data_IF_542137723600
#
_entry.id   IF_542137723600
#
_cell.length_a   1.000
_cell.length_b   1.000
_cell.length_c   1.000
_cell.angle_alpha   90.00
_cell.angle_beta   90.00
_cell.angle_gamma   90.00
#
_symmetry.space_group_name_H-M   'P 1'
#
loop_
_entity.id
_entity.type
_entity.pdbx_description
1 polymer ?
#
# COMPACT_ATOMS: atom_id res chain seq x y z
N UNK A 1 62.19 30.00 20.20
CA UNK A 1 61.25 30.44 19.87
C UNK A 1 60.27 28.92 19.75
N UNK A 2 59.50 28.61 20.71
CA UNK A 2 58.43 27.42 20.56
C UNK A 2 57.31 27.94 20.29
N UNK A 3 56.77 27.44 19.03
CA UNK A 3 55.23 27.78 18.42
C UNK A 3 54.28 26.74 18.95
N UNK A 4 53.60 27.29 19.55
CA UNK A 4 52.60 26.39 20.29
C UNK A 4 51.33 26.44 19.35
N UNK A 5 51.02 25.18 19.06
CA UNK A 5 50.53 24.48 18.06
C UNK A 5 48.67 23.91 18.79
N UNK A 6 47.93 24.81 18.88
CA UNK A 6 46.60 24.91 19.01
C UNK A 6 45.42 24.02 18.57
N UNK A 7 45.80 22.90 18.49
CA UNK A 7 44.85 21.83 18.13
C UNK A 7 43.16 22.90 18.31
N UNK A 8 42.72 23.20 17.33
CA UNK A 8 41.22 23.68 17.28
C UNK A 8 40.66 21.82 17.08
N UNK A 9 39.76 21.61 18.23
CA UNK A 9 38.96 20.66 17.67
C UNK A 9 37.80 20.72 17.36
N UNK A 10 37.65 20.83 16.43
CA UNK A 10 36.08 20.93 15.47
C UNK A 10 35.28 19.84 16.21
N UNK A 11 34.66 20.19 17.25
CA UNK A 11 33.16 19.59 17.20
C UNK A 11 32.26 19.78 15.89
N UNK A 12 32.49 19.14 15.15
CA UNK A 12 31.77 18.80 14.18
C UNK A 12 30.41 18.26 15.17
N UNK A 13 29.36 18.86 15.64
CA UNK A 13 27.75 18.25 15.93
C UNK A 13 27.45 18.31 14.31
N UNK A 14 27.76 17.22 13.79
CA UNK A 14 26.73 16.33 13.13
C UNK A 14 25.30 17.04 13.34
N UNK A 15 24.43 17.97 12.41
CA UNK A 15 23.13 18.33 12.60
C UNK A 15 22.90 17.47 11.48
N UNK A 16 22.40 16.54 11.97
CA UNK A 16 21.29 15.92 11.08
C UNK A 16 19.99 16.62 10.37
N UNK A 17 20.02 16.89 9.08
CA UNK A 17 19.39 17.41 8.42
C UNK A 17 18.21 16.44 8.49
N UNK A 18 16.94 16.52 8.98
CA UNK A 18 15.60 16.29 8.53
C UNK A 18 14.99 16.42 7.61
N UNK A 19 14.73 15.23 6.75
CA UNK A 19 13.86 15.92 5.56
C UNK A 19 12.74 16.09 5.44
N UNK A 20 12.20 15.78 6.78
CA UNK A 20 10.81 15.75 7.12
C UNK A 20 10.66 16.44 8.77
N UNK A 21 9.34 15.93 9.00
CA UNK A 21 8.74 16.48 10.99
C UNK A 21 8.01 15.65 10.58
N UNK A 22 7.34 14.68 11.26
CA UNK A 22 6.32 14.62 11.76
C UNK A 22 5.46 14.67 12.72
N UNK A 23 4.43 15.72 12.39
CA UNK A 23 3.59 17.08 13.16
C UNK A 23 2.51 16.78 14.07
N UNK A 24 2.60 15.71 13.35
CA UNK A 24 0.54 15.43 14.27
C UNK A 24 0.65 14.09 13.46
N UNK A 25 0.04 13.03 14.92
CA UNK A 25 -0.59 11.57 14.61
C UNK A 25 -2.09 12.05 15.56
N UNK A 26 -2.69 11.64 14.57
CA UNK A 26 -4.26 11.24 14.88
C UNK A 26 -5.07 10.18 14.33
N UNK A 27 -6.16 9.67 14.46
CA UNK A 27 -7.13 8.86 13.97
C UNK A 27 -8.74 9.45 14.24
N UNK A 28 -8.85 9.27 13.15
CA UNK A 28 -10.76 9.27 12.83
C UNK A 28 -11.14 7.80 12.40
N UNK A 29 -11.87 7.94 13.05
CA UNK A 29 -13.21 6.80 12.81
C UNK A 29 -13.85 6.96 11.55
N UNK A 30 -13.98 6.20 10.70
CA UNK A 30 -14.12 6.07 9.78
C UNK A 30 -15.55 4.58 9.26
N UNK A 31 -16.56 5.26 8.05
CA UNK A 31 -17.51 4.32 8.20
C UNK A 31 -16.97 2.81 7.98
N UNK A 32 -16.50 1.78 8.58
CA UNK A 32 -16.20 -0.01 8.26
C UNK A 32 -14.42 0.39 8.71
N UNK A 33 -14.18 1.49 9.50
CA UNK A 33 -12.57 1.40 9.81
C UNK A 33 -12.06 2.69 10.34
N UNK A 34 -10.58 2.40 10.74
CA UNK A 34 -10.12 3.88 11.48
C UNK A 34 -9.41 3.82 10.55
N UNK A 35 -9.25 5.76 10.03
CA UNK A 35 -7.91 5.84 9.52
C UNK A 35 -7.05 6.48 10.65
N UNK A 36 -5.38 5.73 10.76
CA UNK A 36 -4.36 6.40 11.47
C UNK A 36 -3.93 7.16 10.53
N UNK A 37 -3.86 8.42 10.82
CA UNK A 37 -3.39 10.02 10.05
C UNK A 37 -2.07 10.19 10.56
N UNK A 38 -1.19 9.95 10.04
CA UNK A 38 0.32 10.93 10.15
C UNK A 38 0.34 12.01 9.12
N UNK A 39 0.49 13.10 9.88
CA UNK A 39 0.95 14.22 9.02
C UNK A 39 2.68 15.16 9.19
N UNK A 40 2.78 15.46 8.52
CA UNK A 40 4.18 15.70 7.87
C UNK A 40 4.20 17.69 7.33
N UNK A 41 5.63 17.77 8.15
CA UNK A 41 6.33 18.90 6.82
C UNK A 41 7.28 18.16 6.13
N UNK A 42 7.38 18.58 4.87
CA UNK A 42 8.40 18.06 4.04
C UNK A 42 8.13 16.70 3.61
N UNK A 43 8.90 16.18 2.70
CA UNK A 43 8.23 15.08 2.34
C UNK A 43 8.99 13.36 2.93
N UNK A 44 8.29 12.85 2.94
CA UNK A 44 8.95 11.30 4.00
C UNK A 44 8.99 10.23 3.07
N UNK A 45 9.47 9.26 3.87
CA UNK A 45 9.87 7.76 2.93
C UNK A 45 8.97 7.25 4.29
N UNK A 46 9.06 5.72 4.14
CA UNK A 46 8.28 5.07 5.26
C UNK A 46 8.49 3.35 5.36
N UNK A 47 8.35 2.35 5.86
CA UNK A 47 8.42 1.53 5.65
C UNK A 47 7.37 0.83 7.14
N UNK A 48 6.50 -0.71 6.72
CA UNK A 48 5.44 -1.18 6.79
C UNK A 48 6.39 -2.75 7.13
N UNK A 49 5.97 -2.47 8.65
CA UNK A 49 5.86 -4.38 8.82
C UNK A 49 5.07 -4.85 9.81
N UNK A 50 5.06 -6.01 10.72
CA UNK A 50 4.38 -6.47 11.35
C UNK A 50 5.55 -6.98 12.80
N UNK A 51 5.01 -6.95 13.88
CA UNK A 51 5.56 -7.58 14.43
C UNK A 51 4.64 -8.60 15.39
N UNK A 52 5.11 -9.74 15.97
CA UNK A 52 3.84 -10.48 16.79
C UNK A 52 4.76 -10.49 18.71
N UNK A 53 3.35 -10.26 19.69
CA UNK A 53 4.34 -10.51 20.68
C UNK A 53 4.61 -8.81 21.16
N UNK A 54 3.71 -8.22 21.29
CA UNK A 54 2.78 -7.68 21.05
C UNK A 54 2.00 -7.71 19.76
N UNK A 55 1.07 -7.71 19.06
CA UNK A 55 0.86 -7.34 17.59
C UNK A 55 0.84 -6.07 17.60
N UNK A 56 1.53 -5.76 16.55
CA UNK A 56 1.88 -4.42 16.40
C UNK A 56 2.18 -3.86 14.84
N UNK A 57 1.76 -3.39 14.28
CA UNK A 57 1.97 -2.78 12.93
C UNK A 57 2.94 -1.28 13.19
N UNK A 58 4.12 -1.75 12.57
CA UNK A 58 5.45 -0.69 12.87
C UNK A 58 5.61 0.25 11.40
N UNK A 59 5.54 1.52 11.85
CA UNK A 59 5.52 2.45 10.48
C UNK A 59 7.01 3.10 10.95
N UNK A 60 8.10 2.62 10.27
CA UNK A 60 9.28 3.54 10.37
C UNK A 60 9.27 4.94 9.53
N UNK A 61 9.94 5.75 9.67
CA UNK A 61 9.98 7.18 8.92
C UNK A 61 11.57 7.57 8.79
N UNK A 62 12.34 6.94 7.96
CA UNK A 62 13.72 7.57 7.74
C UNK A 62 13.73 9.22 7.58
N UNK A 63 14.65 9.86 7.70
CA UNK A 63 14.75 10.90 8.04
C UNK A 63 14.31 12.10 8.63
N UNK A 64 13.28 11.33 9.42
CA UNK A 64 11.82 12.13 9.63
C UNK A 64 12.16 12.55 11.39
N UNK A 65 11.65 13.82 11.56
CA UNK A 65 11.78 14.32 13.19
C UNK A 65 10.15 14.32 13.61
N UNK A 66 10.35 13.81 15.04
CA UNK A 66 8.98 13.63 15.34
C UNK A 66 9.09 14.87 16.09
N UNK A 67 8.07 15.95 15.89
CA UNK A 67 7.60 17.32 16.33
C UNK A 67 7.90 17.10 18.12
N UNK A 68 7.02 15.51 18.51
CA UNK A 68 7.03 15.69 20.08
C UNK A 68 8.07 14.87 20.42
N UNK A 69 8.73 14.55 21.19
CA UNK A 69 9.97 13.32 21.62
C UNK A 69 9.02 12.15 21.74
N UNK A 70 7.94 12.17 22.47
CA UNK A 70 7.06 11.00 22.22
C UNK A 70 5.36 11.34 22.55
N UNK A 71 4.39 10.81 21.95
CA UNK A 71 3.30 10.75 21.87
C UNK A 71 2.78 9.28 22.15
N UNK A 72 1.38 9.26 22.76
CA UNK A 72 0.96 7.92 22.86
C UNK A 72 -0.73 8.55 23.26
N UNK A 73 -1.44 7.53 21.85
CA UNK A 73 -2.58 8.09 21.68
C UNK A 73 -3.56 6.70 22.29
N UNK A 74 -4.50 6.69 23.17
CA UNK A 74 -5.57 5.46 23.13
C UNK A 74 -6.59 5.98 22.20
N UNK A 75 -6.82 4.47 21.35
CA UNK A 75 -7.55 4.42 20.04
C UNK A 75 -8.77 3.52 20.63
N UNK A 76 -8.39 2.67 21.84
CA UNK A 76 -9.59 1.39 22.04
C UNK A 76 -10.46 1.48 21.37
N UNK A 77 -10.20 1.18 19.71
CA UNK A 77 -11.51 1.68 19.27
C UNK A 77 -10.99 0.31 18.16
N UNK A 78 -12.19 -0.73 18.00
CA UNK A 78 -11.71 -1.46 16.89
C UNK A 78 -10.89 -2.28 16.78
N UNK A 79 -10.75 -2.59 17.68
CA UNK A 79 -9.52 -3.53 18.49
C UNK A 79 -8.05 -3.12 18.18
N UNK A 80 -8.00 -1.45 17.36
CA UNK A 80 -7.11 -0.94 17.49
C UNK A 80 -6.53 -0.15 18.87
N UNK A 81 -5.54 -0.50 19.61
CA UNK A 81 -5.46 -0.46 21.15
C UNK A 81 -5.39 1.02 21.36
N UNK A 82 -3.99 1.17 21.11
CA UNK A 82 -3.37 2.61 20.80
C UNK A 82 -2.42 2.71 19.45
N UNK A 83 -1.82 4.47 19.35
CA UNK A 83 -1.25 4.34 18.90
C UNK A 83 0.20 5.35 19.00
N UNK A 84 1.28 4.50 19.06
CA UNK A 84 2.55 5.48 19.72
C UNK A 84 3.10 5.66 18.36
N UNK A 85 4.14 7.00 18.68
CA UNK A 85 4.80 7.60 18.35
C UNK A 85 6.00 8.18 19.36
N UNK A 86 7.45 8.21 18.52
CA UNK A 86 8.47 8.95 19.37
C UNK A 86 9.43 8.91 18.02
N UNK A 87 10.42 9.91 18.39
CA UNK A 87 11.91 9.59 17.74
C UNK A 87 12.62 8.62 18.37
N UNK A 88 12.81 7.78 17.64
CA UNK A 88 13.12 6.28 17.89
C UNK A 88 14.56 6.39 17.63
N UNK A 89 15.22 6.80 16.58
CA UNK A 89 16.83 7.26 17.11
C UNK A 89 17.40 8.42 16.41
N UNK A 90 18.03 8.83 16.25
CA UNK A 90 18.85 10.49 15.87
C UNK A 90 18.46 10.58 14.36
N UNK A 91 17.81 9.69 13.56
CA UNK A 91 17.55 10.15 12.48
C UNK A 91 16.25 9.68 11.59
N UNK A 92 15.07 8.72 12.52
CA UNK A 92 14.31 7.76 12.29
C UNK A 92 12.83 8.33 13.62
N UNK A 93 11.76 8.92 12.84
CA UNK A 93 10.60 8.54 14.34
C UNK A 93 10.03 7.26 13.74
N UNK A 94 9.57 6.61 14.76
CA UNK A 94 8.07 5.47 14.43
C UNK A 94 7.00 5.56 14.89
N UNK A 95 5.92 5.66 14.04
CA UNK A 95 4.55 5.12 14.73
C UNK A 95 4.51 3.69 15.37
N UNK A 96 3.60 3.22 16.05
CA UNK A 96 3.51 1.80 16.21
C UNK A 96 2.28 1.93 16.61
N UNK A 97 1.25 1.02 15.70
CA UNK A 97 -0.19 0.91 15.62
C UNK A 97 -0.48 -0.53 16.68
N UNK A 98 -0.56 -0.34 18.10
CA UNK A 98 -0.78 -2.02 18.41
C UNK A 98 -1.93 -2.11 18.21
N UNK A 99 -2.16 -3.64 18.17
CA UNK A 99 -3.72 -3.86 17.69
C UNK A 99 -4.05 -5.28 18.73
N UNK A 100 -5.14 -5.57 18.78
CA UNK A 100 -5.43 -6.92 19.31
C UNK A 100 -5.47 -7.87 18.78
N UNK A 101 -5.60 -7.95 17.20
CA UNK A 101 -5.53 -9.06 16.23
C UNK A 101 -5.25 -8.29 14.92
N UNK A 102 -5.13 -9.04 13.89
CA UNK A 102 -4.40 -8.39 12.76
C UNK A 102 -5.73 -8.28 11.64
N UNK A 103 -5.67 -6.79 11.80
CA UNK A 103 -7.06 -5.80 10.86
C UNK A 103 -6.20 -5.83 9.43
N UNK A 104 -6.79 -5.83 8.46
CA UNK A 104 -6.60 -5.30 6.83
C UNK A 104 -6.25 -4.13 6.97
N UNK A 105 -5.64 -3.91 6.09
CA UNK A 105 -5.46 -2.17 6.26
C UNK A 105 -4.38 -2.12 4.86
N UNK A 106 -4.98 -0.71 4.39
CA UNK A 106 -4.11 -0.26 3.43
C UNK A 106 -3.43 1.21 3.45
N UNK A 107 -2.37 1.48 3.04
CA UNK A 107 -1.28 3.00 3.48
C UNK A 107 -1.79 3.53 2.10
N UNK A 108 -2.39 4.73 2.54
CA UNK A 108 -2.86 5.45 1.38
C UNK A 108 -1.74 7.22 1.57
N UNK A 109 -1.38 7.29 1.22
CA UNK A 109 -0.57 8.63 0.92
C UNK A 109 -1.76 10.03 0.11
N UNK A 110 -1.92 10.67 1.07
CA UNK A 110 -2.46 11.89 0.62
C UNK A 110 -1.82 13.07 1.01
N UNK A 111 -1.34 14.08 0.22
CA UNK A 111 -1.23 15.67 0.22
C UNK A 111 -0.29 15.16 1.70
N UNK A 112 0.16 15.84 2.50
CA UNK A 112 1.42 16.10 3.96
C UNK A 112 1.23 15.03 4.58
N UNK A 113 0.41 14.18 4.35
CA UNK A 113 -0.27 12.69 5.23
C UNK A 113 0.07 11.35 4.55
N UNK A 114 0.23 10.43 5.61
CA UNK A 114 0.29 9.17 5.60
C UNK A 114 -0.89 8.53 6.02
N UNK A 115 -1.77 7.80 5.26
CA UNK A 115 -3.31 7.33 5.98
C UNK A 115 -2.98 6.20 5.91
N UNK A 116 -3.28 5.19 7.11
CA UNK A 116 -3.31 4.06 7.42
C UNK A 116 -5.07 3.66 7.45
N UNK A 117 -5.68 3.25 5.92
CA UNK A 117 -6.67 2.55 6.50
C UNK A 117 -7.11 1.51 6.68
N UNK A 118 -7.46 0.93 8.21
CA UNK A 118 -7.59 0.01 9.06
C UNK A 118 -8.87 -0.04 8.26
N UNK A 119 -9.18 -1.63 7.91
CA UNK A 119 -10.91 -2.18 8.08
C UNK A 119 -10.72 -2.62 9.43
N UNK A 120 -11.59 -2.38 10.00
CA UNK A 120 -12.48 -2.87 11.38
C UNK A 120 -13.34 -2.91 11.41
N UNK A 121 -13.92 -4.12 11.18
CA UNK A 121 -14.94 -4.87 11.60
C UNK A 121 -15.72 -4.11 13.10
N UNK A 122 -16.31 -3.00 12.97
CA UNK A 122 -17.83 -2.28 13.68
C UNK A 122 -17.00 -1.51 14.43
N UNK A 123 -17.00 -0.25 13.28
CA UNK A 123 -17.77 1.04 14.15
C UNK A 123 -19.08 2.08 13.09
N UNK A 124 -20.15 1.74 13.93
CA UNK A 124 -21.05 2.61 13.88
C UNK A 124 -20.60 4.19 14.66
N UNK A 125 -20.85 4.83 13.42
CA UNK A 125 -20.94 6.41 13.47
C UNK A 125 -21.64 7.01 15.03
N UNK A 126 -21.60 7.01 16.39
CA UNK A 126 -22.15 7.56 17.12
C UNK A 126 -21.26 8.92 16.93
N UNK A 127 -21.54 9.61 16.15
CA UNK A 127 -21.37 10.74 16.13
C UNK A 127 -22.95 11.77 16.98
N UNK A 128 -22.67 11.83 17.91
CA UNK A 128 -24.04 12.73 18.76
C UNK A 128 -24.83 14.08 17.90
N UNK A 129 -25.99 13.15 17.30
CA UNK A 129 -27.04 14.34 17.47
C UNK A 129 -28.07 13.98 18.84
N UNK A 130 -28.06 15.01 19.48
CA UNK A 130 -28.91 15.09 20.29
C UNK A 130 -30.29 14.51 19.90
N UNK A 131 -31.16 14.15 21.20
CA UNK A 131 -32.12 12.43 20.86
C UNK A 131 -33.24 13.06 19.87
N UNK A 132 -33.37 12.12 18.78
CA UNK A 132 -34.85 11.58 17.82
C UNK A 132 -34.49 10.01 17.98
N UNK A 133 -35.64 9.26 18.30
CA UNK A 133 -35.23 7.56 17.33
C UNK A 133 -36.08 7.80 16.62
N UNK A 134 -35.19 6.87 15.63
CA UNK A 134 -35.46 5.93 14.51
C UNK A 134 -34.63 5.08 14.70
N UNK A 135 -34.91 3.70 13.99
CA UNK A 135 -34.27 2.44 14.77
C UNK A 135 -33.75 2.24 13.38
N UNK A 136 -32.27 2.35 13.21
CA UNK A 136 -31.47 2.23 12.33
C UNK A 136 -30.98 1.12 12.32
N UNK A 137 -31.52 0.34 11.07
CA UNK A 137 -30.73 -1.33 11.16
C UNK A 137 -30.03 -1.00 9.86
N UNK A 138 -28.82 -2.68 10.44
CA UNK A 138 -27.35 -2.94 10.23
C UNK A 138 -27.13 -2.98 8.98
N UNK A 139 -26.42 -2.40 7.95
CA UNK A 139 -26.32 -2.82 6.85
C UNK A 139 -24.96 -3.78 7.06
N UNK A 140 -26.41 -5.29 6.40
CA UNK A 140 -26.16 -6.62 5.50
C UNK A 140 -24.81 -6.92 5.56
N UNK A 141 -23.37 -7.66 6.05
CA UNK A 141 -22.79 -8.50 5.13
C UNK A 141 -23.13 -8.86 4.08
N UNK A 142 -21.86 -8.60 3.19
CA UNK A 142 -22.33 -8.84 1.86
C UNK A 142 -22.05 -11.00 1.82
N UNK A 143 -22.43 -11.38 1.02
CA UNK A 143 -22.83 -12.76 1.05
C UNK A 143 -22.21 -13.79 0.11
N UNK A 144 -21.09 -14.76 0.46
CA UNK A 144 -20.62 -15.35 -0.73
C UNK A 144 -21.93 -16.44 -0.44
N UNK A 145 -22.76 -17.32 -1.07
CA UNK A 145 -23.57 -18.24 -1.27
C UNK A 145 -23.58 -19.38 -1.72
N UNK A 146 -22.52 -19.74 -2.60
CA UNK A 146 -22.43 -20.69 -3.14
C UNK A 146 -21.44 -20.78 -3.96
N UNK A 147 -20.38 -21.87 -3.94
CA UNK A 147 -19.14 -22.33 -4.58
C UNK A 147 -19.06 -23.32 -5.76
N UNK A 148 -19.43 -23.58 -6.82
CA UNK A 148 -19.45 -24.03 -7.85
C UNK A 148 -17.82 -24.53 -8.68
N UNK A 149 -17.92 -25.83 -8.37
CA UNK A 149 -16.84 -26.71 -9.82
C UNK A 149 -17.14 -26.93 -10.71
N UNK A 150 -17.17 -26.01 -11.78
CA UNK A 150 -17.97 -26.77 -13.51
C UNK A 150 -16.87 -27.10 -14.41
N UNK A 151 -16.63 -28.29 -14.43
CA UNK A 151 -16.06 -28.19 -16.10
C UNK A 151 -16.30 -27.65 -17.31
N UNK A 152 -14.64 -27.32 -17.53
CA UNK A 152 -14.85 -26.28 -19.21
C UNK A 152 -14.12 -27.13 -19.69
N UNK A 153 -14.12 -27.13 -21.56
CA UNK A 153 -13.96 -27.60 -22.41
C UNK A 153 -12.24 -27.95 -22.26
N UNK A 154 -11.27 -26.57 -21.86
CA UNK A 154 -10.11 -25.96 -21.06
C UNK A 154 -9.29 -26.06 -20.10
N UNK A 155 -10.62 -26.77 -19.28
CA UNK A 155 -10.16 -27.15 -17.61
C UNK A 155 -11.33 -27.01 -16.81
N UNK A 156 -11.24 -26.02 -16.00
CA UNK A 156 -12.33 -25.98 -15.16
C UNK A 156 -12.46 -24.61 -14.82
N UNK A 157 -13.76 -24.21 -13.67
CA UNK A 157 -14.19 -23.24 -13.76
C UNK A 157 -14.65 -23.17 -11.61
N UNK A 158 -13.80 -22.30 -11.08
CA UNK A 158 -14.50 -22.56 -9.38
C UNK A 158 -15.18 -20.88 -9.80
N UNK A 159 -16.50 -21.29 -9.13
CA UNK A 159 -17.54 -19.96 -9.53
C UNK A 159 -17.62 -19.94 -7.96
N UNK A 160 -17.72 -18.30 -7.51
CA UNK A 160 -17.88 -17.50 -6.37
C UNK A 160 -19.26 -16.77 -6.59
N UNK A 161 -20.60 -17.44 -6.00
CA UNK A 161 -21.65 -16.47 -6.31
C UNK A 161 -21.97 -15.68 -4.83
N UNK A 162 -21.71 -14.59 -5.03
CA UNK A 162 -21.95 -13.47 -4.27
C UNK A 162 -23.13 -12.62 -3.99
N UNK A 163 -22.92 -11.83 -3.42
CA UNK A 163 -23.63 -10.49 -3.33
C UNK A 163 -23.66 -9.40 -4.15
N UNK A 164 -24.15 -8.51 -4.69
CA UNK A 164 -23.66 -7.72 -5.63
C UNK A 164 -22.38 -6.37 -5.04
N UNK A 165 -21.78 -6.14 -6.09
CA UNK A 165 -20.95 -4.80 -5.48
C UNK A 165 -19.78 -5.38 -4.63
N UNK A 166 -19.41 -6.68 -4.57
CA UNK A 166 -18.40 -7.22 -3.87
C UNK A 166 -16.88 -6.68 -4.62
N UNK A 167 -16.08 -6.38 -3.41
CA UNK A 167 -14.72 -6.07 -3.55
C UNK A 167 -13.49 -7.64 -3.69
N UNK A 168 -12.52 -7.20 -3.96
CA UNK A 168 -11.24 -8.73 -4.27
C UNK A 168 -10.05 -7.93 -4.20
N UNK A 169 -9.25 -8.79 -3.87
CA UNK A 169 -7.82 -8.77 -4.12
C UNK A 169 -7.24 -10.17 -4.51
N UNK A 170 -6.56 -10.35 -5.39
CA UNK A 170 -5.97 -11.62 -5.30
C UNK A 170 -4.38 -11.96 -5.15
N UNK A 171 -3.85 -12.67 -4.46
CA UNK A 171 -2.07 -13.19 -4.63
C UNK A 171 -2.01 -14.56 -5.39
N UNK A 172 -0.87 -14.67 -5.89
CA UNK A 172 -1.03 -16.21 -6.45
C UNK A 172 0.59 -17.00 -5.69
N UNK A 173 0.53 -17.75 -5.66
CA UNK A 173 1.60 -18.39 -4.85
C UNK A 173 1.70 -20.05 -5.91
N UNK A 174 3.51 -20.98 -5.67
CA UNK A 174 3.24 -22.20 -6.01
C UNK A 174 1.79 -22.83 -5.62
N UNK A 175 1.25 -23.42 -6.13
CA UNK A 175 -0.35 -24.24 -6.45
C UNK A 175 -1.29 -23.41 -5.50
N UNK A 176 -1.49 -22.54 -5.61
CA UNK A 176 -2.09 -21.95 -4.16
C UNK A 176 -2.80 -20.41 -4.76
N UNK A 177 -4.04 -20.14 -5.24
CA UNK A 177 -4.82 -19.06 -5.51
C UNK A 177 -5.49 -18.23 -4.19
N UNK A 178 -5.01 -17.56 -3.34
CA UNK A 178 -5.97 -16.88 -2.55
C UNK A 178 -6.53 -15.51 -3.17
N UNK A 179 -8.20 -15.64 -2.50
CA UNK A 179 -8.67 -14.80 -2.70
C UNK A 179 -9.38 -13.85 -1.81
N UNK A 180 -8.99 -12.55 -1.31
CA UNK A 180 -9.76 -11.86 -0.36
C UNK A 180 -10.73 -11.20 -0.58
N UNK A 181 -11.75 -11.42 0.16
CA UNK A 181 -13.87 -10.94 -0.74
C UNK A 181 -13.63 -9.96 0.84
N UNK A 182 -13.74 -8.72 0.32
CA UNK A 182 -13.82 -7.47 1.42
C UNK A 182 -15.80 -7.86 1.86
N UNK A 183 -15.59 -7.31 2.92
CA UNK A 183 -17.33 -6.94 3.51
C UNK A 183 -18.03 -8.30 3.21
N UNK A 184 -17.42 -9.71 3.01
CA UNK A 184 -18.25 -10.42 2.33
C UNK A 184 -18.01 -11.70 3.84
N UNK A 185 -18.56 -12.36 3.97
CA UNK A 185 -18.83 -13.63 5.27
C UNK A 185 -19.67 -14.75 4.06
N UNK A 186 -18.78 -16.21 4.43
CA UNK A 186 -19.70 -17.16 3.87
C UNK A 186 -20.85 -17.70 4.71
N UNK A 187 -21.61 -18.00 3.37
CA UNK A 187 -23.08 -18.70 4.14
C UNK A 187 -23.47 -20.41 3.72
N UNK A 188 -21.88 -20.90 3.40
CA UNK A 188 -21.87 -22.21 3.19
C UNK A 188 -22.00 -23.21 4.45
N UNK A 189 -21.87 -22.70 5.90
CA UNK A 189 -21.69 -23.55 6.39
C UNK A 189 -20.99 -24.35 6.88
N UNK A 190 -20.04 -24.22 5.97
CA UNK A 190 -18.32 -24.68 5.98
C UNK A 190 -17.18 -24.19 5.80
N UNK A 191 -15.73 -24.81 6.61
CA UNK A 191 -14.67 -24.00 6.25
C UNK A 191 -14.43 -24.59 5.07
N UNK A 192 -14.54 -25.33 4.40
CA UNK A 192 -13.42 -25.95 3.41
C UNK A 192 -14.67 -26.92 2.52
N UNK A 193 -14.74 -26.78 0.99
CA UNK A 193 -14.82 -27.83 0.44
C UNK A 193 -13.52 -28.76 -0.55
N UNK A 194 -13.97 -29.93 -0.69
CA UNK A 194 -13.53 -30.88 -1.78
C UNK A 194 -13.15 -30.26 -3.23
N UNK A 195 -12.05 -30.08 -3.49
CA UNK A 195 -12.07 -29.70 -5.03
C UNK A 195 -12.41 -30.48 -5.92
N UNK A 196 -12.08 -30.78 -7.52
CA UNK A 196 -12.46 -32.00 -8.68
C UNK A 196 -11.17 -33.30 -8.21
N UNK A 197 -10.11 -33.03 -7.56
CA UNK A 197 -9.46 -33.55 -7.20
C UNK A 197 -8.36 -33.80 -8.21
N UNK A 198 -8.48 -33.66 -9.49
CA UNK A 198 -7.46 -33.34 -10.15
C UNK A 198 -6.80 -32.31 -10.69
N UNK A 199 -7.64 -30.89 -10.67
CA UNK A 199 -7.32 -30.04 -10.69
C UNK A 199 -6.91 -28.81 -9.59
N UNK A 200 -7.84 -28.94 -8.63
CA UNK A 200 -8.18 -28.05 -7.31
C UNK A 200 -8.12 -28.95 -6.66
N UNK A 201 -7.28 -28.94 -5.80
CA UNK A 201 -7.33 -30.12 -4.39
C UNK A 201 -8.40 -30.11 -3.05
N UNK A 202 -8.55 -28.20 -3.17
CA UNK A 202 -9.21 -27.92 -2.19
C UNK A 202 -9.64 -26.78 -1.89
N UNK A 203 -10.63 -25.97 -1.68
CA UNK A 203 -11.18 -25.04 -1.41
C UNK A 203 -11.40 -24.53 0.06
N UNK A 204 -10.51 -23.87 0.91
CA UNK A 204 -10.34 -23.39 2.53
C UNK A 204 -11.32 -21.73 2.32
N UNK A 205 -12.05 -21.72 3.61
CA UNK A 205 -12.81 -20.51 3.75
C UNK A 205 -12.09 -19.87 4.35
N UNK A 206 -11.72 -18.52 4.94
CA UNK A 206 -11.21 -18.73 5.87
C UNK A 206 -11.82 -17.02 6.71
N UNK A 207 -12.81 -17.06 7.48
CA UNK A 207 -13.47 -15.39 8.21
C UNK A 207 -11.89 -14.82 8.26
N UNK A 208 -11.98 -13.92 7.65
CA UNK A 208 -11.00 -12.71 8.19
C UNK A 208 -11.79 -11.44 8.90
N UNK A 209 -11.54 -11.57 10.48
CA UNK A 209 -12.23 -10.07 11.24
C UNK A 209 -13.61 -10.27 11.01
N UNK A 210 -14.19 -11.51 10.59
CA UNK A 210 -15.45 -11.70 11.01
C UNK A 210 -16.28 -10.76 9.96
N UNK A 211 -16.30 -10.18 9.06
CA UNK A 211 -16.89 -9.25 8.53
C UNK A 211 -15.86 -9.55 6.90
N UNK A 212 -14.70 -9.87 6.81
CA UNK A 212 -13.99 -10.31 5.25
C UNK A 212 -13.99 -12.03 5.25
N UNK A 213 -13.79 -11.99 4.13
CA UNK A 213 -13.57 -13.40 4.05
C UNK A 213 -11.95 -14.04 2.71
N UNK A 214 -11.24 -14.67 3.45
CA UNK A 214 -9.97 -15.42 2.61
C UNK A 214 -10.97 -16.66 1.77
N UNK A 215 -10.35 -16.96 0.97
CA UNK A 215 -10.59 -18.11 -0.02
C UNK A 215 -9.44 -18.22 -0.58
N UNK A 216 -9.21 -19.76 0.04
CA UNK A 216 -7.57 -20.39 -0.77
C UNK A 216 -8.01 -21.22 -1.74
N UNK A 217 -8.06 -21.38 -2.71
CA UNK A 217 -8.06 -22.36 -3.65
C UNK A 217 -6.89 -23.17 -4.10
N UNK A 218 -6.25 -24.10 -3.17
CA UNK A 218 -5.32 -25.10 -3.03
C UNK A 218 -5.32 -25.93 -4.49
N UNK A 219 -4.14 -26.29 -5.13
CA UNK A 219 -4.57 -26.96 -6.56
C UNK A 219 -3.10 -27.72 -6.94
N UNK A 220 -3.38 -29.01 -7.46
CA UNK A 220 -2.86 -30.25 -7.54
C UNK A 220 -1.62 -29.89 -8.42
N UNK A 221 -1.27 -28.24 -9.51
CA UNK A 221 0.12 -28.02 -9.63
C UNK A 221 -0.01 -26.57 -10.36
N UNK A 222 0.66 -26.01 -11.23
CA UNK A 222 0.59 -24.90 -11.19
C UNK A 222 -0.54 -24.76 -12.91
N UNK A 223 -1.61 -24.11 -12.57
CA UNK A 223 -2.37 -23.97 -13.75
C UNK A 223 -3.08 -22.45 -14.07
N UNK A 224 -2.37 -22.09 -15.41
CA UNK A 224 -2.92 -20.70 -16.00
C UNK A 224 -4.39 -20.61 -15.44
N UNK A 225 -4.77 -19.25 -15.24
CA UNK A 225 -5.83 -18.90 -14.73
C UNK A 225 -6.12 -17.16 -15.02
N UNK A 226 -7.63 -17.43 -15.35
CA UNK A 226 -8.63 -15.80 -15.36
C UNK A 226 -9.08 -15.41 -14.48
N UNK A 227 -9.65 -14.24 -14.21
CA UNK A 227 -10.31 -13.75 -13.32
C UNK A 227 -11.86 -13.39 -13.75
N UNK A 228 -12.97 -13.63 -14.11
CA UNK A 228 -14.14 -12.68 -14.92
C UNK A 228 -15.13 -12.39 -13.19
N UNK A 229 -14.93 -11.20 -13.55
CA UNK A 229 -15.85 -10.26 -12.28
C UNK A 229 -17.13 -9.76 -12.85
N UNK A 230 -18.21 -11.26 -12.23
CA UNK A 230 -19.82 -10.51 -13.12
C UNK A 230 -20.14 -9.35 -11.85
N UNK A 231 -21.50 -9.10 -12.04
CA UNK A 231 -22.04 -8.48 -11.07
C UNK A 231 -22.12 -9.21 -9.50
N UNK A 232 -22.75 -10.45 -9.67
CA UNK A 232 -23.02 -11.26 -8.50
C UNK A 232 -22.41 -12.35 -8.52
N UNK A 233 -21.06 -12.97 -9.30
CA UNK A 233 -20.40 -13.32 -9.62
C UNK A 233 -18.85 -13.47 -9.41
N UNK A 234 -17.73 -14.00 -9.10
CA UNK A 234 -16.66 -13.83 -9.53
C UNK A 234 -16.32 -15.41 -10.12
N UNK A 235 -15.69 -16.06 -11.00
CA UNK A 235 -15.71 -16.62 -11.68
C UNK A 235 -13.57 -17.12 -11.50
N UNK A 236 -13.26 -17.87 -11.34
CA UNK A 236 -11.70 -18.54 -11.64
C UNK A 236 -11.59 -19.42 -12.54
N UNK A 237 -11.20 -19.24 -13.40
CA UNK A 237 -11.52 -20.41 -14.95
C UNK A 237 -9.59 -20.62 -14.83
N UNK A 238 -9.47 -21.68 -14.28
CA UNK A 238 -7.98 -22.72 -14.69
C UNK A 238 -7.96 -23.52 -15.56
N UNK A 239 -6.82 -23.37 -16.60
CA UNK A 239 -6.69 -23.90 -17.52
C UNK A 239 -5.22 -24.76 -17.46
N UNK A 240 -5.80 -25.99 -18.21
CA UNK A 240 -4.99 -27.08 -18.31
C UNK A 240 -3.64 -26.30 -19.07
N UNK A 241 -2.55 -26.84 -18.74
CA UNK A 241 -1.02 -26.90 -18.99
C UNK A 241 -0.35 -28.08 -20.02
N UNK A 242 -0.33 -28.07 -21.50
CA UNK A 242 -0.05 -28.89 -22.17
C UNK A 242 1.54 -29.13 -22.06
N UNK A 243 2.37 -28.01 -22.01
CA UNK A 243 3.44 -28.04 -21.55
C UNK A 243 4.48 -26.60 -20.87
N UNK A 244 4.82 -26.83 -19.49
CA UNK A 244 5.55 -25.65 -19.23
C UNK A 244 6.69 -25.00 -19.87
N UNK A 245 6.59 -23.61 -21.09
CA UNK A 245 7.20 -23.55 -21.97
C UNK A 245 8.03 -22.46 -20.84
N UNK A 246 9.40 -21.87 -20.83
CA UNK A 246 9.69 -21.05 -20.84
C UNK A 246 8.92 -19.95 -21.58
N UNK A 247 8.49 -18.81 -21.10
CA UNK A 247 7.55 -17.94 -22.00
C UNK A 247 8.20 -16.70 -22.00
N UNK A 248 7.99 -15.97 -23.53
CA UNK A 248 8.12 -14.55 -23.76
C UNK A 248 7.27 -13.04 -23.21
N UNK A 249 7.97 -12.38 -22.49
CA UNK A 249 7.38 -10.76 -22.52
C UNK A 249 7.84 -10.00 -23.58
N UNK A 250 6.67 -10.43 -24.39
CA UNK A 250 7.41 -9.68 -25.78
C UNK A 250 7.15 -7.88 -25.75
N UNK A 251 6.38 -7.60 -24.74
CA UNK A 251 6.45 -6.00 -25.14
C UNK A 251 5.77 -5.40 -23.45
N UNK A 252 6.37 -4.43 -23.71
CA UNK A 252 5.54 -3.15 -21.96
C UNK A 252 4.99 -2.11 -22.79
N UNK A 253 3.86 -2.20 -22.73
CA UNK A 253 2.86 -0.67 -23.21
C UNK A 253 2.35 -0.07 -22.17
N UNK A 254 2.74 1.13 -22.34
CA UNK A 254 2.02 2.25 -21.57
C UNK A 254 0.92 3.13 -22.18
N UNK A 255 -0.21 3.34 -21.14
CA UNK A 255 -0.59 4.16 -21.37
C UNK A 255 -1.39 4.89 -20.17
N UNK A 256 -1.43 6.39 -20.54
CA UNK A 256 -2.24 7.56 -19.34
C UNK A 256 -3.48 7.71 -19.54
N UNK A 257 -4.69 7.40 -19.09
CA UNK A 257 -6.13 7.66 -18.48
C UNK A 257 -6.52 8.38 -17.71
N UNK A 258 -7.72 9.16 -17.38
CA UNK A 258 -7.69 9.66 -15.68
C UNK A 258 -6.66 9.92 -15.25
N UNK A 259 -5.48 10.29 -15.09
CA UNK A 259 -4.64 10.57 -14.05
C UNK A 259 -4.06 9.26 -13.84
N UNK A 260 -4.38 8.15 -14.45
CA UNK A 260 -3.89 6.60 -14.04
C UNK A 260 -2.90 6.43 -14.97
N UNK A 261 -1.32 5.76 -14.57
CA UNK A 261 -0.90 5.27 -15.69
C UNK A 261 -1.15 3.44 -15.47
N UNK A 262 -1.40 3.07 -16.76
CA UNK A 262 -1.32 1.64 -17.19
C UNK A 262 -0.25 0.81 -17.72
N UNK A 263 0.45 0.42 -17.06
CA UNK A 263 1.60 -0.34 -17.46
C UNK A 263 1.54 -2.09 -17.83
N UNK A 264 1.05 -2.00 -18.99
CA UNK A 264 0.85 -3.26 -19.48
C UNK A 264 2.29 -4.12 -19.88
N UNK A 265 2.57 -5.54 -19.18
CA UNK A 265 3.48 -6.71 -19.77
C UNK A 265 2.87 -7.61 -20.89
N UNK A 266 2.72 -7.45 -22.23
CA UNK A 266 2.69 -8.23 -23.18
C UNK A 266 3.06 -9.70 -23.04
N UNK A 267 2.54 -11.04 -22.37
CA UNK A 267 3.35 -12.01 -22.67
C UNK A 267 3.01 -13.29 -23.32
N UNK A 268 3.42 -13.42 -24.03
CA UNK A 268 3.22 -14.75 -25.21
C UNK A 268 2.37 -16.08 -24.89
N UNK A 269 2.47 -15.92 -23.33
CA UNK A 269 1.44 -16.92 -23.18
C UNK A 269 1.19 -16.81 -21.34
N UNK A 270 0.23 -17.38 -20.38
CA UNK A 270 0.52 -17.12 -18.89
C UNK A 270 1.54 -17.39 -18.70
N UNK A 271 1.87 -16.43 -17.70
CA UNK A 271 3.63 -16.10 -17.02
C UNK A 271 2.83 -15.78 -15.66
N UNK A 272 3.45 -16.97 -14.58
CA UNK A 272 3.02 -16.34 -13.31
C UNK A 272 3.86 -15.42 -12.83
N UNK A 273 3.73 -14.31 -11.63
CA UNK A 273 4.82 -13.28 -11.02
C UNK A 273 4.70 -13.23 -9.92
N UNK A 274 5.45 -12.66 -9.87
CA UNK A 274 5.40 -12.02 -7.63
C UNK A 274 5.56 -10.46 -7.92
N UNK A 275 5.18 -10.21 -6.72
CA UNK A 275 5.51 -8.53 -6.28
C UNK A 275 6.39 -8.45 -5.09
N UNK A 276 7.26 -6.96 -5.21
CA UNK A 276 8.00 -7.00 -4.49
C UNK A 276 8.45 -5.34 -4.37
N UNK A 277 8.06 -5.16 -3.03
CA UNK A 277 7.70 -3.36 -2.87
C UNK A 277 8.96 -3.12 -2.58
N UNK A 278 9.79 -2.06 -3.49
CA UNK A 278 11.38 -1.64 -2.79
C UNK A 278 11.46 -0.29 -2.60
N UNK A 279 10.71 0.21 -1.38
CA UNK A 279 10.54 1.65 -1.18
C UNK A 279 11.42 2.73 -0.91
N UNK A 280 12.49 2.29 -0.86
CA UNK A 280 13.83 2.87 -0.67
C UNK A 280 14.53 3.21 -2.15
N UNK A 281 14.22 2.23 -2.99
CA UNK A 281 14.76 2.80 -4.71
C UNK A 281 13.42 3.77 -5.34
N UNK A 282 11.71 4.07 -4.52
CA UNK A 282 10.78 3.97 -5.33
C UNK A 282 10.30 3.55 -6.43
N UNK A 283 10.55 1.67 -6.06
CA UNK A 283 10.54 0.85 -7.08
C UNK A 283 9.21 -0.04 -6.46
N UNK A 284 8.60 -0.66 -7.70
CA UNK A 284 8.10 -2.16 -7.39
C UNK A 284 8.57 -2.73 -8.27
N UNK A 285 9.14 -4.25 -7.54
CA UNK A 285 9.83 -5.15 -8.16
C UNK A 285 9.00 -6.34 -8.81
N UNK A 286 8.62 -6.56 -10.17
CA UNK A 286 7.60 -7.58 -10.38
C UNK A 286 8.93 -9.29 -11.14
N UNK A 287 8.43 -9.89 -10.83
CA UNK A 287 9.21 -11.07 -10.92
C UNK A 287 8.39 -12.02 -11.72
N UNK A 288 8.68 -12.19 -12.79
CA UNK A 288 8.14 -13.30 -13.92
C UNK A 288 9.04 -14.35 -13.75
N UNK A 289 8.02 -15.89 -13.49
CA UNK A 289 8.71 -16.73 -13.47
C UNK A 289 8.62 -17.86 -14.76
N UNK A 290 10.20 -18.69 -14.78
CA UNK A 290 10.22 -19.07 -16.11
C UNK A 290 9.68 -18.42 -17.09
N UNK A 291 10.26 -17.40 -17.11
CA UNK A 291 10.51 -16.24 -18.96
C UNK A 291 11.17 -15.56 -19.17
N UNK A 292 11.77 -15.06 -20.12
CA UNK A 292 12.14 -14.21 -21.08
C UNK A 292 12.00 -12.89 -21.05
N UNK A 293 12.67 -11.87 -21.34
CA UNK A 293 12.37 -11.00 -21.33
C UNK A 293 12.97 -10.56 -23.50
N UNK A 294 12.00 -9.69 -24.22
CA UNK A 294 12.54 -9.64 -25.43
C UNK A 294 13.53 -8.51 -25.25
N UNK A 295 14.51 -9.18 -26.39
CA UNK A 295 15.99 -8.15 -26.13
C UNK A 295 15.33 -6.26 -26.01
N UNK A 296 14.74 -6.01 -26.98
CA UNK A 296 13.99 -4.71 -26.86
C UNK A 296 13.63 -3.75 -25.67
N UNK A 297 13.54 -4.86 -24.50
CA UNK A 297 12.64 -4.65 -23.44
C UNK A 297 13.73 -3.92 -21.89
N UNK A 298 15.01 -3.46 -22.49
CA UNK A 298 15.91 -3.60 -21.15
C UNK A 298 15.18 -2.16 -20.13
N UNK A 299 15.02 -1.40 -21.42
CA UNK A 299 14.38 -0.12 -20.08
C UNK A 299 13.72 0.39 -21.31
N UNK A 300 11.90 1.28 -20.85
CA UNK A 300 10.58 1.59 -21.22
C UNK A 300 10.95 2.39 -20.24
N UNK A 301 10.80 3.74 -21.14
CA UNK A 301 10.70 5.48 -20.00
C UNK A 301 9.16 5.84 -20.47
N UNK A 302 8.56 5.66 -19.46
CA UNK A 302 7.21 6.45 -19.17
C UNK A 302 7.28 7.97 -19.01
N UNK A 303 6.42 8.75 -20.37
CA UNK A 303 6.67 9.90 -20.04
C UNK A 303 5.61 11.22 -19.52
N UNK A 304 4.79 10.54 -19.10
CA UNK A 304 3.85 10.98 -18.52
C UNK A 304 2.93 10.11 -17.34
N UNK A 305 2.81 10.79 -15.73
CA UNK A 305 2.10 10.12 -15.06
C UNK A 305 3.12 9.88 -13.55
N UNK A 306 2.26 8.61 -12.63
CA UNK A 306 2.90 8.14 -11.74
C UNK A 306 4.17 7.35 -12.09
N UNK A 307 4.26 6.79 -12.80
CA UNK A 307 5.64 5.93 -13.37
C UNK A 307 6.72 6.58 -14.26
N UNK A 308 8.11 6.54 -13.69
CA UNK A 308 9.07 6.82 -14.45
C UNK A 308 9.67 6.00 -16.02
N UNK A 309 9.96 5.05 -15.45
CA UNK A 309 10.90 3.73 -15.96
C UNK A 309 10.28 2.35 -16.07
N UNK A 310 10.09 1.70 -16.63
CA UNK A 310 9.86 0.26 -16.23
C UNK A 310 11.53 -0.28 -17.25
N UNK A 311 11.97 -0.76 -16.04
CA UNK A 311 13.54 -1.61 -16.29
C UNK A 311 13.44 -2.84 -16.24
N UNK A 312 13.41 -4.08 -17.45
CA UNK A 312 13.80 -5.44 -17.31
C UNK A 312 15.09 -6.23 -17.60
N UNK A 313 14.98 -7.45 -17.02
CA UNK A 313 16.40 -8.47 -17.23
C UNK A 313 15.51 -9.63 -16.91
N UNK A 314 16.71 -10.75 -17.97
CA UNK A 314 16.57 -12.02 -17.79
C UNK A 314 17.82 -12.11 -16.14
N UNK A 315 16.97 -12.86 -15.57
CA UNK A 315 18.06 -13.16 -14.50
C UNK A 315 17.91 -14.90 -14.31
N UNK A 316 18.64 -15.67 -15.08
CA UNK A 316 18.46 -16.86 -15.03
C UNK A 316 17.34 -17.37 -15.41
N UNK A 317 15.93 -18.26 -15.05
CA UNK A 317 14.97 -18.55 -15.46
C UNK A 317 13.54 -17.56 -15.50
N UNK A 318 13.91 -16.25 -15.12
CA UNK A 318 13.12 -15.37 -14.63
C UNK A 318 13.54 -14.17 -15.22
N UNK A 319 11.88 -12.89 -15.89
CA UNK A 319 12.34 -11.51 -15.61
C UNK A 319 12.20 -10.67 -14.16
N UNK A 320 12.85 -9.96 -14.20
CA UNK A 320 13.03 -9.17 -13.13
C UNK A 320 12.53 -7.66 -13.65
N UNK A 321 11.39 -7.32 -13.53
CA UNK A 321 11.19 -5.94 -14.24
C UNK A 321 11.10 -5.27 -12.79
N UNK A 322 11.57 -3.98 -12.39
CA UNK A 322 11.67 -3.10 -11.76
C UNK A 322 10.56 -1.50 -12.33
N UNK A 323 9.67 -1.38 -11.64
CA UNK A 323 8.70 -0.13 -12.02
C UNK A 323 9.73 0.74 -11.44
N UNK A 324 9.90 1.73 -11.72
CA UNK A 324 10.45 3.12 -11.26
C UNK A 324 9.56 3.66 -11.10
N UNK A 325 8.87 4.53 -10.38
CA UNK A 325 7.58 5.47 -9.41
C UNK A 325 8.09 6.38 -9.03
N UNK A 326 7.42 7.54 -10.07
CA UNK A 326 7.36 8.74 -8.81
C UNK A 326 6.68 9.16 -7.34
N UNK A 327 7.34 9.94 -6.51
CA UNK A 327 6.44 9.80 -5.00
C UNK A 327 5.40 10.17 -4.91
N UNK A 328 4.27 9.89 -3.89
CA UNK A 328 2.97 9.66 -3.98
C UNK A 328 1.97 8.59 -4.53
N UNK A 329 2.07 7.42 -4.97
CA UNK A 329 1.34 6.54 -5.62
C UNK A 329 0.47 5.80 -4.77
N UNK A 330 -0.81 4.92 -5.66
CA UNK A 330 -1.68 4.25 -5.37
C UNK A 330 -1.53 3.10 -6.51
N UNK A 331 -1.30 2.09 -6.24
CA UNK A 331 -1.28 1.15 -7.68
C UNK A 331 -1.96 0.00 -7.34
N UNK A 332 -2.51 -1.01 -8.26
CA UNK A 332 -2.93 -2.47 -8.22
C UNK A 332 -2.32 -2.90 -9.42
N UNK A 333 -2.58 -3.95 -9.52
CA UNK A 333 -2.06 -5.40 -10.18
C UNK A 333 -3.01 -6.67 -10.25
N UNK A 334 -3.35 -6.78 -11.66
CA UNK A 334 -4.54 -7.42 -12.08
C UNK A 334 -3.80 -8.08 -13.45
N UNK A 335 -4.41 -9.65 -13.85
CA UNK A 335 -4.14 -9.81 -14.81
C UNK A 335 -5.42 -9.66 -16.08
N UNK A 336 -5.11 -9.53 -17.57
CA UNK A 336 -6.40 -9.26 -18.79
C UNK A 336 -5.83 -10.31 -19.54
N UNK A 337 -6.31 -11.52 -19.58
CA UNK A 337 -6.02 -12.51 -20.60
C UNK A 337 -4.44 -12.99 -20.20
N UNK A 338 -3.68 -13.08 -21.03
CA UNK A 338 -2.24 -13.52 -20.52
C UNK A 338 -1.24 -12.55 -20.15
N UNK A 339 -1.57 -10.97 -20.50
CA UNK A 339 -0.86 -9.91 -19.75
C UNK A 339 -0.79 -10.05 -18.69
N UNK A 340 0.17 -9.50 -17.77
CA UNK A 340 0.08 -8.58 -16.63
C UNK A 340 -0.44 -7.18 -16.84
N UNK A 341 -0.87 -6.01 -15.50
CA UNK A 341 -1.61 -4.60 -16.01
C UNK A 341 -1.11 -4.60 -14.52
N UNK A 342 -0.44 -3.33 -14.52
CA UNK A 342 -0.21 -2.87 -13.29
C UNK A 342 -0.93 -1.31 -13.38
N UNK A 343 -2.17 -1.18 -12.59
CA UNK A 343 -2.46 0.58 -12.95
C UNK A 343 -1.59 1.14 -11.52
N UNK A 344 -1.44 2.23 -11.70
CA UNK A 344 -0.65 3.40 -10.89
C UNK A 344 -1.32 4.23 -10.79
N UNK A 345 -1.76 5.13 -10.13
CA UNK A 345 -2.32 6.58 -9.76
C UNK A 345 -1.25 7.59 -9.18
N UNK A 346 -0.94 8.80 -9.66
CA UNK A 346 -0.23 9.77 -8.75
C UNK A 346 -1.71 10.20 -8.24
N UNK A 347 -1.15 10.54 -6.54
CA UNK A 347 -2.23 11.30 -5.89
C UNK A 347 -0.92 12.50 -6.10
N UNK A 348 -2.61 13.55 -5.53
CA UNK A 348 -2.19 14.93 -5.77
C UNK A 348 -1.02 15.28 -5.09
N UNK A 349 -0.22 16.08 -5.73
CA UNK A 349 1.07 16.75 -4.59
C UNK A 349 -0.07 18.38 -4.22
N UNK A 350 0.00 19.15 -2.86
CA UNK A 350 -0.40 19.72 -2.36
C UNK A 350 0.04 20.98 -2.69
N UNK A 351 -0.60 22.19 -3.73
CA UNK A 351 0.08 23.39 -4.10
C UNK A 351 0.77 24.18 -2.85
N UNK A 352 1.72 24.49 -2.73
CA UNK A 352 2.56 24.94 -1.92
C UNK A 352 1.93 26.49 -1.86
N UNK A 353 1.76 26.49 -0.26
CA UNK A 353 1.58 27.41 0.22
C UNK A 353 2.18 29.08 -0.11
N UNK A 354 1.81 30.11 -0.80
CA UNK A 354 2.92 30.71 -1.16
C UNK A 354 3.17 31.93 0.34
N UNK A 355 4.42 32.03 0.70
CA UNK A 355 4.96 32.38 1.99
C UNK A 355 4.57 34.00 1.86
N UNK A 356 3.41 34.22 2.44
CA UNK A 356 3.06 36.05 2.85
C UNK A 356 3.43 36.12 4.19
N UNK A 357 5.34 36.47 4.29
CA UNK A 357 5.86 37.03 5.16
C UNK A 357 6.03 39.01 5.24
N UNK A 358 4.63 39.58 5.54
CA UNK A 358 4.74 40.74 5.88
C UNK A 358 4.68 40.80 7.16
N UNK A 359 6.04 40.72 7.44
CA UNK A 359 5.90 41.17 8.78
C UNK A 359 7.26 42.21 9.17
N UNK A 360 6.22 43.21 9.57
CA UNK A 360 6.74 45.06 10.39
C UNK A 360 8.06 44.50 10.66
N UNK A 361 9.02 45.44 10.34
CA UNK A 361 10.20 45.74 10.88
C UNK A 361 9.79 46.56 11.48
N UNK A 362 9.49 46.50 13.28
CA UNK A 362 9.63 47.84 14.24
C UNK A 362 10.60 48.71 14.34
N UNK A 363 11.12 49.72 13.95
CA UNK A 363 12.11 50.71 13.98
C UNK A 363 12.11 50.53 15.38
N UNK A 364 13.50 50.48 15.94
CA UNK A 364 13.92 50.69 17.23
C UNK A 364 15.05 51.76 16.98
N UNK A 365 14.24 52.82 17.76
CA UNK A 365 15.03 54.21 17.82
C UNK A 365 16.96 54.11 18.00
N UNK A 366 17.00 54.60 17.42
CA UNK A 366 18.63 54.99 17.74
C UNK A 366 18.39 56.33 18.21
N UNK A 367 19.08 56.87 19.08
CA UNK A 367 19.14 57.99 19.46
C UNK A 367 20.17 58.67 19.23
N UNK A 368 20.26 59.31 18.39
CA UNK A 368 21.69 60.10 17.43
C UNK A 368 22.25 61.00 18.93
N UNK A 369 22.81 60.59 19.88
CA UNK A 369 23.56 61.97 20.52
C UNK A 369 24.52 62.74 19.22
N UNK A 370 23.45 64.12 19.42
CA UNK A 370 24.34 64.91 18.99
C UNK A 370 25.96 65.63 19.86
N UNK A 371 26.96 65.90 19.28
CA UNK A 371 27.87 66.50 19.97
C UNK A 371 28.48 67.51 19.26
N UNK A 372 27.80 68.54 19.56
CA UNK A 372 27.82 70.06 19.19
C UNK A 372 29.46 70.09 19.32
N UNK A 373 30.18 71.22 18.31
CA UNK A 373 31.70 71.31 18.55
C UNK A 373 31.47 73.24 18.28
N UNK A 374 31.82 73.71 19.31
CA UNK A 374 32.45 75.36 18.98
C UNK A 374 31.49 76.25 20.35
N UNK A 375 32.16 76.75 21.52
CA UNK A 375 32.81 78.04 21.44
C UNK A 375 33.27 77.95 23.07
N UNK A 376 34.11 78.96 23.12
CA UNK A 376 35.72 79.14 24.25
C UNK A 376 36.01 77.90 24.37
#
# INVERSE_FOLDING_TARGET
>A
MKRWMIFLILLCAGSVLYGSTLKNVSYEKINGGLDVKLEFEGQIKYEIFKLDKPLRLVINLPSTRSAKQVGHIPVNVAGIEEVRYSQFSKDMSRVVVQVKEWYPYFPERKDNMLILHFTVADLTVAGEIQPSGDTEVPAKPKELKNIDIMKADEGLSVIFSLDEGYNYTVKEAPQEISIDFYSTVSQLGKESLEGDGFIVDKIHLTPVSGKDLNVTVSLKDEFPYDLDKQRDKLILKLRKVSEVKRLEIADIESQTKNDKVYIRFKNQGWVRYSEEQLPKEEKIRLIFENAYAAEKLSTVPIRKGAVVEVSSKTVGNNVISDVLLNDNISYRIYRDGNDVVMEVESLAKEPALAETSNKKRNEGVIKEISVHKGDI
#
